data_IF_383133547953
#
_entry.id   IF_383133547953
#
_cell.length_a   1.000
_cell.length_b   1.000
_cell.length_c   1.000
_cell.angle_alpha   90.00
_cell.angle_beta   90.00
_cell.angle_gamma   90.00
#
_symmetry.space_group_name_H-M   'P 1'
#
loop_
_entity.id
_entity.type
_entity.pdbx_description
1 polymer ?
#
# COMPACT_ATOMS: atom_id res chain seq x y z
N UNK A 1 -24.47 18.93 -17.65
CA UNK A 1 -23.15 17.88 -17.70
C UNK A 1 -22.84 18.83 -15.86
N UNK A 2 -23.02 18.34 -15.40
CA UNK A 2 -22.11 18.49 -13.79
C UNK A 2 -20.65 17.77 -13.87
N UNK A 3 -19.94 18.74 -14.21
CA UNK A 3 -18.12 18.47 -13.45
C UNK A 3 -18.37 18.41 -12.05
N UNK A 4 -18.37 17.25 -11.45
CA UNK A 4 -17.80 16.65 -9.91
C UNK A 4 -16.63 17.21 -10.21
N UNK A 5 -15.93 18.31 -10.04
CA UNK A 5 -14.32 18.60 -9.58
C UNK A 5 -14.61 19.11 -8.05
N UNK A 6 -14.84 17.96 -7.33
CA UNK A 6 -14.66 18.05 -6.21
C UNK A 6 -13.16 17.57 -5.54
N UNK A 7 -11.81 18.15 -5.36
CA UNK A 7 -11.21 17.98 -4.63
C UNK A 7 -11.17 17.17 -3.65
N UNK A 8 -10.54 15.81 -4.08
CA UNK A 8 -10.81 14.93 -3.55
C UNK A 8 -10.00 14.92 -2.29
N UNK A 9 -10.56 15.74 -0.88
CA UNK A 9 -9.61 16.08 0.18
C UNK A 9 -10.00 14.91 1.27
N UNK A 10 -8.96 13.39 0.81
CA UNK A 10 -9.44 12.92 2.50
C UNK A 10 -8.97 12.93 3.29
N UNK A 11 -10.18 12.92 3.91
CA UNK A 11 -10.15 13.20 6.18
C UNK A 11 -9.39 12.22 6.57
N UNK A 12 -8.11 12.12 6.18
CA UNK A 12 -6.78 11.56 6.77
C UNK A 12 -6.39 12.49 8.02
N UNK A 13 -6.42 12.43 9.06
CA UNK A 13 -5.71 13.04 10.01
C UNK A 13 -4.66 11.81 10.21
N UNK A 14 -3.36 13.02 10.27
CA UNK A 14 -1.93 12.31 11.01
C UNK A 14 -0.74 11.90 10.16
N UNK A 15 -0.18 11.08 10.49
CA UNK A 15 1.06 11.02 9.28
C UNK A 15 1.00 10.77 7.87
N UNK A 16 -0.18 10.09 7.56
CA UNK A 16 -1.03 9.78 6.35
C UNK A 16 -0.96 10.94 5.67
N UNK A 17 -1.57 11.95 5.84
CA UNK A 17 -1.64 13.47 5.22
C UNK A 17 0.00 13.86 4.89
N UNK A 18 0.67 13.89 5.70
CA UNK A 18 2.10 14.04 5.41
C UNK A 18 2.92 13.23 4.57
N UNK A 19 2.63 11.87 4.25
CA UNK A 19 2.51 10.83 3.27
C UNK A 19 2.11 11.07 1.89
N UNK A 20 0.96 11.50 1.72
CA UNK A 20 0.31 12.44 0.85
C UNK A 20 0.62 14.04 -0.14
N UNK A 21 1.69 14.04 0.95
CA UNK A 21 2.39 15.78 0.25
C UNK A 21 3.68 15.56 0.23
N UNK A 22 3.72 14.21 0.13
CA UNK A 22 5.65 13.91 -0.86
C UNK A 22 5.33 12.32 -1.02
N UNK A 23 5.12 12.25 -2.47
CA UNK A 23 5.12 11.27 -2.98
C UNK A 23 6.70 10.10 -3.07
N UNK A 24 8.09 11.05 -3.27
CA UNK A 24 8.65 9.68 -2.64
C UNK A 24 9.07 9.52 -1.47
N UNK A 25 8.26 9.95 -0.52
CA UNK A 25 8.23 9.53 0.72
C UNK A 25 7.20 8.62 0.77
N UNK A 26 6.55 7.80 0.02
CA UNK A 26 5.19 7.10 -0.14
C UNK A 26 5.94 5.94 -0.99
N UNK A 27 6.44 5.70 -1.60
CA UNK A 27 7.16 5.29 -2.34
C UNK A 27 8.02 4.22 -1.70
N UNK A 28 8.62 4.95 -0.95
CA UNK A 28 9.55 4.13 0.31
C UNK A 28 8.88 3.14 0.96
N UNK A 29 7.88 3.74 1.44
CA UNK A 29 6.55 3.04 2.70
C UNK A 29 6.43 1.31 1.84
N UNK A 30 5.98 1.97 0.80
CA UNK A 30 5.40 0.98 -0.04
C UNK A 30 6.37 0.13 -0.50
N UNK A 31 7.74 0.32 -0.86
CA UNK A 31 9.18 -0.69 -0.83
C UNK A 31 9.25 -1.54 0.11
N UNK A 32 9.59 -0.92 1.02
CA UNK A 32 9.92 -1.28 2.75
C UNK A 32 8.48 -2.04 3.05
N UNK A 33 7.19 -2.04 2.52
CA UNK A 33 6.08 -2.90 3.23
C UNK A 33 6.20 -4.49 2.03
N UNK A 34 6.42 -4.19 0.98
CA UNK A 34 7.07 -5.18 0.47
C UNK A 34 7.68 -5.76 0.62
N UNK A 35 9.11 -5.34 1.03
CA UNK A 35 10.11 -6.14 1.15
C UNK A 35 9.87 -6.74 2.72
N UNK A 36 8.88 -6.32 3.91
CA UNK A 36 8.66 -6.95 4.85
C UNK A 36 7.69 -7.85 5.39
N UNK A 37 6.47 -7.67 4.21
CA UNK A 37 5.70 -8.21 4.46
C UNK A 37 5.17 -9.27 2.93
N UNK A 38 5.62 -8.72 1.99
CA UNK A 38 5.61 -9.47 0.66
C UNK A 38 6.15 -11.07 0.65
N UNK A 39 6.51 -11.72 2.32
CA UNK A 39 6.13 -13.16 1.88
C UNK A 39 4.93 -13.78 2.04
N UNK A 40 3.73 -12.84 2.81
CA UNK A 40 2.49 -13.33 2.57
C UNK A 40 1.78 -13.81 1.17
N UNK A 41 2.22 -12.96 0.13
CA UNK A 41 1.83 -13.21 -0.88
C UNK A 41 2.51 -14.49 -1.84
N UNK A 42 1.18 -15.29 -2.36
CA UNK A 42 2.20 -16.65 -3.05
C UNK A 42 3.00 -16.39 -3.90
N UNK A 43 4.12 -17.07 -4.77
CA UNK A 43 5.06 -16.53 -5.61
C UNK A 43 4.22 -16.86 -7.22
N UNK A 44 4.55 -16.09 -8.01
CA UNK A 44 3.45 -15.60 -9.11
C UNK A 44 2.03 -15.10 -9.03
N UNK A 45 1.78 -15.04 -7.78
CA UNK A 45 0.56 -14.30 -7.97
C UNK A 45 0.16 -12.99 -8.08
N UNK A 46 -0.68 -12.29 -8.68
CA UNK A 46 -0.74 -11.32 -9.34
C UNK A 46 -1.78 -10.46 -8.37
N UNK A 47 -1.63 -9.60 -7.50
CA UNK A 47 -1.93 -8.44 -6.46
C UNK A 47 -1.82 -7.00 -6.62
N UNK A 48 -3.01 -6.29 -6.10
CA UNK A 48 -3.03 -5.00 -5.65
C UNK A 48 -2.23 -4.53 -4.27
N UNK A 49 -2.19 -3.58 -4.35
CA UNK A 49 -1.44 -3.11 -2.91
C UNK A 49 -2.20 -3.58 -1.85
N UNK A 50 -3.32 -2.97 -1.98
CA UNK A 50 -4.51 -3.20 -1.04
C UNK A 50 -4.96 -4.60 -0.57
N UNK A 51 -4.45 -5.70 -1.03
CA UNK A 51 -4.90 -7.20 -1.18
C UNK A 51 -3.49 -7.31 -0.16
N UNK A 52 -2.02 -7.01 -0.13
CA UNK A 52 -1.26 -7.12 0.65
C UNK A 52 -1.65 -6.45 2.27
N UNK A 53 -1.76 -5.25 2.26
CA UNK A 53 -2.67 -4.44 3.23
C UNK A 53 -3.26 -4.70 4.38
N UNK A 54 -4.49 -5.49 3.50
CA UNK A 54 -5.42 -6.96 4.18
C UNK A 54 -4.51 -7.87 4.88
N UNK A 55 -3.80 -8.39 3.65
CA UNK A 55 -2.98 -9.78 4.25
C UNK A 55 -1.91 -8.99 5.97
N UNK A 56 -1.60 -7.93 5.73
CA UNK A 56 -1.05 -7.78 6.91
C UNK A 56 -1.79 -7.19 8.16
N UNK A 57 -2.96 -6.50 7.78
CA UNK A 57 -4.02 -6.39 8.87
C UNK A 57 -4.32 -7.56 9.71
N UNK A 58 -4.44 -9.04 8.81
CA UNK A 58 -5.15 -9.81 8.62
C UNK A 58 -3.98 -11.03 9.70
N UNK A 59 -2.62 -10.67 9.20
CA UNK A 59 -1.40 -11.30 10.56
C UNK A 59 -0.91 -10.82 11.39
N UNK A 60 -0.88 -9.56 11.64
CA UNK A 60 0.01 -8.45 12.13
C UNK A 60 -0.62 -8.03 13.83
N UNK A 61 -0.22 -7.46 14.53
CA UNK A 61 -0.55 -7.43 15.80
C UNK A 61 -0.85 -5.34 15.11
N UNK A 62 -2.13 -5.12 15.27
CA UNK A 62 -2.32 -3.58 14.85
C UNK A 62 -2.23 -2.68 16.20
N UNK A 63 -2.12 -2.99 17.14
CA UNK A 63 -1.55 -2.30 18.27
C UNK A 63 -0.47 -1.64 17.91
N UNK A 64 0.71 -2.29 17.05
CA UNK A 64 2.17 -1.81 16.67
C UNK A 64 1.69 -0.73 15.02
N UNK A 65 2.35 0.27 15.64
CA UNK A 65 1.65 1.99 14.69
C UNK A 65 3.08 1.62 13.36
N UNK A 66 3.88 0.65 13.69
CA UNK A 66 4.74 0.28 12.01
C UNK A 66 3.81 -0.45 11.37
N UNK A 67 2.81 -1.23 11.79
CA UNK A 67 2.41 -2.37 11.32
C UNK A 67 1.07 -1.66 10.78
N UNK A 68 0.43 -1.14 11.34
CA UNK A 68 -0.64 -0.08 11.18
C UNK A 68 -0.62 0.57 10.14
N UNK A 69 0.82 1.43 9.95
CA UNK A 69 0.62 2.08 9.12
C UNK A 69 1.36 1.89 7.61
N UNK A 70 2.24 0.13 7.81
CA UNK A 70 1.77 -0.18 6.07
C UNK A 70 0.91 -0.51 5.34
N UNK A 71 -0.03 -1.08 6.53
CA UNK A 71 -1.06 -1.91 5.94
C UNK A 71 -1.95 -0.63 5.47
N UNK A 72 -2.33 0.65 6.40
CA UNK A 72 -2.79 1.87 5.66
C UNK A 72 -2.12 2.53 4.29
N UNK A 73 -1.11 2.32 4.16
CA UNK A 73 -0.49 2.85 3.25
C UNK A 73 -1.01 1.79 1.75
N UNK A 74 -0.83 0.72 2.20
CA UNK A 74 -1.01 -0.23 0.94
C UNK A 74 -2.53 0.01 0.42
N UNK A 75 -3.66 0.20 1.30
CA UNK A 75 -4.86 0.07 1.09
C UNK A 75 -4.91 1.37 0.55
N UNK A 76 -4.75 2.70 0.87
CA UNK A 76 -5.01 3.45 0.61
C UNK A 76 -4.77 4.15 -0.81
N UNK A 77 -3.76 3.17 -1.15
CA UNK A 77 -2.85 3.23 -2.43
C UNK A 77 -3.08 2.18 -3.16
N UNK A 78 -3.89 1.41 -3.22
CA UNK A 78 -4.42 0.45 -3.71
C UNK A 78 -4.96 0.76 -5.69
N UNK A 79 -5.17 1.42 -5.65
CA UNK A 79 -5.57 1.91 -6.90
C UNK A 79 -4.70 3.03 -7.53
N UNK A 80 -3.51 3.47 -7.01
CA UNK A 80 -2.78 4.64 -7.31
C UNK A 80 -1.50 3.84 -8.42
N UNK A 81 -1.29 2.27 -8.12
CA UNK A 81 -0.69 1.43 -8.59
C UNK A 81 -1.15 0.83 -9.35
N UNK A 82 -0.12 0.00 -10.37
CA UNK A 82 -0.63 -1.04 -11.20
C UNK A 82 -0.26 -2.08 -10.39
N UNK A 83 -1.14 -3.37 -10.77
CA UNK A 83 -0.76 -4.60 -10.03
C UNK A 83 0.63 -5.11 -10.02
N UNK A 84 0.97 -5.89 -8.83
CA UNK A 84 2.24 -6.66 -9.14
C UNK A 84 1.92 -7.95 -9.30
N UNK A 85 3.00 -8.55 -9.58
CA UNK A 85 3.25 -9.95 -8.95
C UNK A 85 4.76 -10.15 -8.58
N UNK A 86 4.26 -11.33 -7.66
CA UNK A 86 5.74 -11.65 -6.76
C UNK A 86 6.62 -12.69 -8.08
N UNK A 87 7.88 -12.41 -7.95
CA UNK A 87 8.61 -13.35 -8.68
C UNK A 87 9.46 -13.92 -7.67
N UNK A 88 9.85 -15.59 -8.41
CA UNK A 88 10.30 -16.23 -7.90
C UNK A 88 11.42 -16.16 -7.30
N UNK A 89 12.17 -15.22 -7.38
CA UNK A 89 13.70 -14.32 -6.91
C UNK A 89 13.04 -13.43 -5.51
N UNK A 90 12.11 -13.71 -5.23
CA UNK A 90 10.90 -12.94 -3.89
C UNK A 90 11.06 -11.08 -4.90
N UNK A 91 11.48 -10.64 -5.45
CA UNK A 91 11.27 -9.68 -6.11
C UNK A 91 9.98 -9.36 -6.53
N UNK A 92 9.77 -7.82 -6.87
CA UNK A 92 8.23 -7.45 -7.38
C UNK A 92 8.67 -7.09 -8.77
N UNK A 93 7.40 -7.09 -9.65
CA UNK A 93 7.28 -6.72 -10.96
C UNK A 93 6.04 -5.84 -11.14
N UNK A 94 5.82 -4.51 -11.67
CA UNK A 94 4.52 -4.00 -11.76
C UNK A 94 4.74 -4.34 -13.57
N UNK A 95 3.03 -5.23 -13.68
CA UNK A 95 2.31 -5.31 -14.67
C UNK A 95 1.46 -4.48 -15.61
#
# INVERSE_FOLDING_TARGET
MLRNTTDYNPIYGGPLRVLDENKPKRESLIVDALNMYGFYVQTWEVFRLDYLGGLIRQHTDQNEPRNKLFADVLILNGDSYSPLQKLPTGGFRFI
#
